data_IF_807878940811
#
_entry.id   IF_807878940811
#
_cell.length_a   1.000
_cell.length_b   1.000
_cell.length_c   1.000
_cell.angle_alpha   90.00
_cell.angle_beta   90.00
_cell.angle_gamma   90.00
#
_symmetry.space_group_name_H-M   'P 1'
#
loop_
_entity.id
_entity.type
_entity.pdbx_description
1 polymer ?
#
# COMPACT_ATOMS: atom_id res chain seq x y z
N UNK A 1 -25.97 -3.22 11.06
CA UNK A 1 -25.22 -3.68 11.93
C UNK A 1 -24.03 -3.43 11.25
N UNK A 2 -22.76 -2.83 12.14
CA UNK A 2 -21.48 -2.52 11.77
C UNK A 2 -21.16 -4.11 11.66
N UNK A 3 -20.53 -4.30 10.00
CA UNK A 3 -19.90 -5.50 10.18
C UNK A 3 -17.75 -4.83 10.57
N UNK A 4 -17.64 -5.16 11.85
CA UNK A 4 -16.16 -5.06 12.58
C UNK A 4 -15.69 -6.85 11.25
N UNK A 5 -14.35 -6.08 10.96
CA UNK A 5 -13.28 -7.33 10.98
C UNK A 5 -11.84 -7.45 11.44
N UNK A 6 -11.67 -8.17 11.72
CA UNK A 6 -10.18 -8.36 12.08
C UNK A 6 -9.02 -7.82 11.33
N UNK A 7 -8.45 -7.31 11.87
CA UNK A 7 -7.36 -5.94 11.29
C UNK A 7 -5.89 -6.13 12.17
N UNK A 8 -5.08 -6.09 11.80
CA UNK A 8 -3.81 -6.09 12.06
C UNK A 8 -2.62 -5.11 12.66
N UNK A 9 -3.02 -4.39 14.10
CA UNK A 9 -2.86 -3.32 14.57
C UNK A 9 -1.52 -3.17 14.76
N UNK A 10 -0.67 -2.06 14.65
CA UNK A 10 0.34 -1.79 15.16
C UNK A 10 -0.44 -0.70 15.89
N UNK A 11 0.19 -0.38 17.23
CA UNK A 11 -0.60 0.24 18.48
C UNK A 11 0.42 1.32 19.37
N UNK A 12 2.02 0.60 18.69
CA UNK A 12 3.08 1.55 19.97
C UNK A 12 4.38 1.55 18.91
N UNK A 13 5.10 2.42 18.98
CA UNK A 13 6.20 2.44 19.10
C UNK A 13 7.30 1.24 20.22
N UNK A 14 7.29 0.00 20.26
CA UNK A 14 7.45 -0.73 20.66
C UNK A 14 7.92 -2.55 20.29
N UNK A 15 8.28 -3.07 20.27
CA UNK A 15 8.80 -4.42 20.36
C UNK A 15 7.45 -5.21 20.21
N UNK A 16 6.75 -5.80 19.72
CA UNK A 16 5.97 -6.63 20.07
C UNK A 16 4.17 -5.91 19.65
N UNK A 17 4.20 -4.77 19.52
CA UNK A 17 3.17 -3.53 19.42
C UNK A 17 2.36 -4.23 18.18
N UNK A 18 2.16 -5.32 18.01
CA UNK A 18 0.76 -5.46 17.05
C UNK A 18 0.16 -6.61 17.13
N UNK A 19 -0.93 -6.07 17.59
CA UNK A 19 -1.98 -7.46 17.65
C UNK A 19 -2.67 -7.38 16.67
N UNK A 20 -3.95 -8.56 16.58
CA UNK A 20 -5.31 -8.51 15.94
C UNK A 20 -6.51 -7.59 16.90
N UNK A 21 -6.98 -6.61 16.19
CA UNK A 21 -8.56 -5.46 16.55
C UNK A 21 -9.27 -5.58 15.46
N UNK A 22 -10.79 -5.63 16.59
CA UNK A 22 -11.64 -5.62 15.54
C UNK A 22 -11.52 -3.77 14.83
N UNK A 23 -11.86 -3.58 13.47
CA UNK A 23 -11.75 -2.78 12.68
C UNK A 23 -13.02 -2.69 12.11
N UNK A 24 -13.53 -1.67 12.62
CA UNK A 24 -14.88 -0.82 11.77
C UNK A 24 -14.63 -0.71 10.38
N UNK A 25 -15.79 -1.08 9.28
CA UNK A 25 -15.88 -1.42 8.01
C UNK A 25 -15.57 0.66 7.82
N UNK A 26 -14.07 0.69 6.97
CA UNK A 26 -14.14 2.49 6.58
C UNK A 26 -15.37 2.99 5.95
N UNK A 27 -15.82 4.45 6.19
CA UNK A 27 -16.20 5.07 5.29
C UNK A 27 -15.57 6.16 3.82
N UNK A 28 -16.48 5.83 3.19
CA UNK A 28 -15.64 6.81 2.08
C UNK A 28 -16.06 8.22 2.00
N UNK A 29 -14.96 9.11 1.28
CA UNK A 29 -15.35 10.41 0.60
C UNK A 29 -15.34 10.11 -0.42
N UNK A 30 -15.63 11.48 -1.31
CA UNK A 30 -16.94 11.77 -2.45
C UNK A 30 -15.19 11.05 -3.52
N UNK A 31 -14.23 11.00 -3.54
CA UNK A 31 -13.04 10.94 -4.38
C UNK A 31 -12.22 9.17 -4.11
N UNK A 32 -13.00 8.50 -2.99
CA UNK A 32 -12.52 7.25 -2.76
C UNK A 32 -13.22 6.12 -2.52
N UNK A 33 -12.51 5.10 -2.83
CA UNK A 33 -12.93 3.75 -2.70
C UNK A 33 -12.80 2.57 -1.62
N UNK A 34 -13.68 1.74 -1.42
CA UNK A 34 -13.68 0.74 0.04
C UNK A 34 -13.44 -0.18 -1.33
N UNK A 35 -11.90 -0.38 -0.75
CA UNK A 35 -11.70 -1.87 -1.72
C UNK A 35 -11.76 -3.08 -0.46
N UNK A 36 -12.54 -4.27 -1.32
CA UNK A 36 -12.47 -5.86 -0.26
C UNK A 36 -11.42 -6.29 -0.76
N UNK A 37 -10.30 -6.05 0.34
CA UNK A 37 -8.93 -6.84 0.06
C UNK A 37 -8.90 -8.24 0.19
N UNK A 38 -7.93 -8.47 -1.00
CA UNK A 38 -8.04 -9.94 -1.33
C UNK A 38 -7.01 -10.93 -0.84
N UNK A 39 -5.46 -9.92 -1.59
CA UNK A 39 -4.55 -10.56 -0.66
C UNK A 39 -3.35 -9.35 -0.58
N UNK A 40 -2.77 -9.34 0.34
CA UNK A 40 -1.77 -8.04 1.79
C UNK A 40 0.03 -8.93 1.68
N UNK A 41 0.75 -8.41 0.92
CA UNK A 41 1.75 -9.03 1.10
C UNK A 41 2.56 -8.34 2.43
N UNK A 42 3.48 -8.74 2.97
CA UNK A 42 4.22 -8.45 4.05
C UNK A 42 5.30 -8.00 4.03
N UNK A 43 6.06 -6.98 3.72
CA UNK A 43 6.95 -6.01 3.66
C UNK A 43 7.85 -6.21 4.94
N UNK A 44 9.13 -6.17 4.36
CA UNK A 44 10.07 -6.06 5.49
C UNK A 44 10.33 -4.73 6.42
N UNK A 45 8.97 -3.77 6.10
CA UNK A 45 9.17 -2.50 6.79
C UNK A 45 7.64 -2.47 8.12
N UNK A 46 6.90 -3.69 7.65
CA UNK A 46 6.02 -3.97 8.86
C UNK A 46 6.39 -5.03 9.75
N UNK A 47 7.75 -5.82 9.77
CA UNK A 47 8.45 -6.66 10.47
C UNK A 47 8.82 -5.52 11.21
N UNK A 48 10.25 -4.28 10.90
CA UNK A 48 10.15 -3.39 11.88
C UNK A 48 9.94 -2.81 12.44
N UNK A 49 8.48 -2.53 11.99
CA UNK A 49 7.47 -1.65 12.94
C UNK A 49 7.10 -2.81 14.29
N UNK A 50 6.52 -4.32 13.76
CA UNK A 50 6.92 -5.03 14.85
C UNK A 50 8.11 -5.33 15.88
N UNK A 51 9.40 -5.09 15.69
CA UNK A 51 9.94 -4.91 16.39
C UNK A 51 10.51 -3.79 16.97
N UNK A 52 9.67 -2.99 16.57
CA UNK A 52 10.13 -1.49 17.11
C UNK A 52 11.16 -0.49 16.43
N UNK A 53 11.85 -1.30 15.41
CA UNK A 53 13.29 -0.78 14.99
C UNK A 53 12.86 -0.12 13.59
N UNK A 54 12.65 0.93 13.47
CA UNK A 54 11.91 1.76 12.52
C UNK A 54 12.51 3.23 12.64
N UNK A 55 13.02 3.79 11.56
CA UNK A 55 13.38 5.71 11.95
C UNK A 55 12.37 6.46 11.04
N UNK A 56 11.39 5.63 10.58
CA UNK A 56 9.67 6.69 9.94
C UNK A 56 8.83 7.07 10.94
N UNK A 57 8.49 8.15 10.63
CA UNK A 57 7.45 8.42 11.58
C UNK A 57 5.87 7.68 11.04
N UNK A 58 5.29 6.76 12.50
CA UNK A 58 4.36 5.89 12.42
C UNK A 58 3.07 6.54 13.27
N UNK A 59 1.94 6.69 12.35
CA UNK A 59 0.90 7.51 13.24
C UNK A 59 0.02 6.06 13.62
N UNK A 60 0.56 6.03 15.42
CA UNK A 60 -0.13 5.01 16.23
C UNK A 60 -1.79 5.05 16.35
N UNK A 61 -2.79 4.55 16.64
CA UNK A 61 -2.85 3.18 16.57
C UNK A 61 -2.97 3.16 14.38
N UNK A 62 -2.04 1.98 13.85
CA UNK A 62 -2.61 2.15 12.65
C UNK A 62 -2.51 0.48 11.95
N UNK A 63 -3.65 0.27 10.86
CA UNK A 63 -3.28 -1.28 10.34
C UNK A 63 -2.30 -1.26 9.37
N UNK A 64 -1.21 -2.58 9.30
CA UNK A 64 0.10 -2.73 8.74
C UNK A 64 -0.85 -3.04 7.47
N UNK A 65 0.23 -3.09 6.41
CA UNK A 65 -0.11 -3.70 5.54
C UNK A 65 0.13 -2.47 4.18
N UNK A 66 0.73 -2.52 2.78
CA UNK A 66 0.97 -1.45 1.83
C UNK A 66 0.72 -2.34 0.92
N UNK A 67 1.26 -3.71 0.46
CA UNK A 67 1.50 -4.12 -1.02
C UNK A 67 0.08 -5.29 -1.26
N UNK A 68 -0.99 -4.52 -1.77
CA UNK A 68 -2.18 -5.08 -1.51
C UNK A 68 -2.99 -4.87 -2.92
N UNK A 69 -4.00 -5.90 -3.64
CA UNK A 69 -4.66 -5.92 -4.35
C UNK A 69 -5.89 -7.01 -3.56
N UNK A 70 -7.21 -6.38 -4.05
CA UNK A 70 -9.10 -6.70 -3.93
C UNK A 70 -9.65 -6.44 -5.03
N UNK A 71 -11.00 -6.21 -4.96
CA UNK A 71 -12.01 -6.00 -5.35
C UNK A 71 -12.88 -4.58 -4.80
N UNK A 72 -13.34 -3.58 -5.63
CA UNK A 72 -14.02 -2.42 -5.40
C UNK A 72 -15.24 -2.71 -5.31
N UNK A 73 -15.51 -2.30 -3.67
CA UNK A 73 -16.77 -3.13 -3.45
C UNK A 73 -17.56 -1.48 -3.02
N UNK A 74 -16.91 0.24 -3.25
CA UNK A 74 -18.19 0.99 -3.11
C UNK A 74 -17.52 1.98 -3.76
N UNK A 75 -18.00 2.83 -4.41
CA UNK A 75 -16.99 4.08 -5.39
C UNK A 75 -17.95 5.55 -4.55
N UNK A 76 -17.11 6.71 -4.29
CA UNK A 76 -17.36 7.85 -4.20
C UNK A 76 -17.93 8.25 -5.23
N UNK A 77 -18.79 9.14 -4.68
CA UNK A 77 -19.91 9.68 -5.79
C UNK A 77 -19.01 10.59 -6.95
N UNK A 78 -17.65 11.15 -7.02
CA UNK A 78 -17.49 12.10 -7.80
C UNK A 78 -15.94 10.87 -8.56
N UNK A 79 -15.89 9.94 -7.99
CA UNK A 79 -14.98 8.85 -8.90
C UNK A 79 -15.18 8.39 -10.34
N UNK A 80 -14.65 8.70 -11.31
CA UNK A 80 -15.02 8.62 -12.45
C UNK A 80 -13.90 6.95 -12.80
N UNK A 81 -14.68 6.45 -13.56
CA UNK A 81 -13.48 5.11 -14.67
C UNK A 81 -13.92 3.98 -13.75
N UNK A 82 -14.55 4.29 -12.43
CA UNK A 82 -14.30 2.37 -11.51
C UNK A 82 -15.50 2.44 -10.93
N UNK A 83 -15.69 1.01 -11.00
CA UNK A 83 -17.49 0.64 -10.36
C UNK A 83 -17.10 -0.59 -9.44
N UNK A 84 -17.53 -0.77 -8.78
CA UNK A 84 -18.06 -1.95 -8.13
C UNK A 84 -17.65 -3.38 -8.79
N UNK A 85 -17.35 -4.32 -8.18
CA UNK A 85 -16.65 -5.58 -8.81
C UNK A 85 -15.12 -5.60 -9.65
N UNK A 86 -14.75 -4.52 -9.93
CA UNK A 86 -13.20 -4.09 -10.60
C UNK A 86 -12.17 -4.56 -9.97
N UNK A 87 -11.22 -5.48 -10.10
CA UNK A 87 -9.99 -5.50 -9.68
C UNK A 87 -9.10 -4.72 -10.00
N UNK A 88 -8.23 -4.43 -8.71
CA UNK A 88 -7.60 -3.48 -8.89
C UNK A 88 -6.28 -4.00 -7.70
N UNK A 89 -4.79 -3.05 -8.00
CA UNK A 89 -3.76 -2.71 -6.61
C UNK A 89 -3.77 -1.39 -6.55
N UNK A 90 -2.94 -1.31 -5.49
CA UNK A 90 -3.00 0.37 -4.92
C UNK A 90 -1.28 0.39 -4.80
N UNK A 91 -1.39 1.94 -5.16
CA UNK A 91 -0.05 2.88 -5.13
C UNK A 91 0.01 2.91 -3.33
N UNK A 92 1.05 2.73 -2.88
CA UNK A 92 1.25 3.24 -1.79
C UNK A 92 0.84 4.75 -1.19
N UNK A 93 0.91 5.47 -1.82
CA UNK A 93 1.08 7.21 -1.50
C UNK A 93 -0.79 7.20 -1.15
N UNK A 94 -1.15 7.05 -0.35
CA UNK A 94 -2.50 7.30 0.12
C UNK A 94 -3.26 8.81 -0.22
N UNK A 95 -1.97 9.47 1.14
CA UNK A 95 -2.32 11.07 1.23
C UNK A 95 -0.86 11.59 0.34
N UNK A 96 -1.05 12.89 -0.40
CA UNK A 96 -0.38 13.79 -0.86
C UNK A 96 -0.58 15.24 -0.74
N UNK A 97 0.25 16.13 -1.02
CA UNK A 97 0.23 17.21 -1.01
C UNK A 97 -0.18 17.86 -2.45
N UNK A 98 -1.28 18.42 -2.48
CA UNK A 98 -1.65 18.76 -4.22
C UNK A 98 -0.76 20.10 -4.38
N UNK A 99 -0.50 20.87 -3.54
CA UNK A 99 0.22 21.93 -3.62
C UNK A 99 1.37 21.99 -3.80
N UNK A 100 2.28 20.80 -3.32
CA UNK A 100 3.76 20.33 -3.25
C UNK A 100 4.22 20.30 -4.49
N UNK A 101 5.56 21.16 -4.99
CA UNK A 101 6.19 21.32 -6.46
C UNK A 101 6.93 19.84 -6.64
N UNK A 102 6.91 18.96 -5.71
CA UNK A 102 7.05 17.40 -6.16
C UNK A 102 6.09 17.15 -6.52
N UNK A 103 4.33 17.33 -6.16
CA UNK A 103 3.45 16.19 -6.30
C UNK A 103 3.07 16.82 -7.99
N UNK A 104 3.39 18.57 -7.69
CA UNK A 104 2.95 19.14 -9.56
C UNK A 104 3.60 18.30 -10.76
N UNK A 105 4.80 17.73 -10.19
CA UNK A 105 6.14 17.21 -11.08
C UNK A 105 5.94 15.84 -11.15
N UNK A 106 4.51 15.06 -10.69
CA UNK A 106 4.72 13.91 -10.60
C UNK A 106 5.62 12.84 -9.56
N UNK A 107 5.83 13.83 -8.85
CA UNK A 107 7.40 13.33 -8.12
C UNK A 107 6.77 12.68 -6.27
N UNK A 108 5.47 13.00 -6.32
CA UNK A 108 4.70 12.77 -4.92
C UNK A 108 5.14 11.99 -4.58
N UNK A 109 5.71 10.63 -4.77
CA UNK A 109 6.23 9.78 -3.59
C UNK A 109 8.00 9.66 -2.97
N UNK A 110 8.29 11.42 -3.88
CA UNK A 110 9.45 12.19 -2.73
C UNK A 110 9.19 13.32 -2.14
N UNK A 111 7.48 13.25 -2.16
CA UNK A 111 7.53 14.52 -1.43
C UNK A 111 7.02 13.91 0.84
N UNK A 112 7.96 14.77 1.01
CA UNK A 112 7.86 14.66 2.81
C UNK A 112 7.09 14.59 3.53
N UNK A 113 5.89 15.16 3.27
CA UNK A 113 4.20 14.97 3.34
C UNK A 113 3.56 14.05 3.59
N UNK A 114 3.87 13.66 2.42
CA UNK A 114 2.95 12.06 1.88
C UNK A 114 2.98 10.79 2.74
N UNK A 115 1.38 10.40 3.19
CA UNK A 115 1.18 9.16 3.74
C UNK A 115 0.82 8.51 3.29
N UNK A 116 1.82 7.20 3.33
CA UNK A 116 1.67 6.00 3.07
C UNK A 116 0.84 5.04 4.08
N UNK A 117 -0.16 3.94 3.32
CA UNK A 117 -0.49 2.55 3.79
C UNK A 117 0.31 1.95 4.76
N UNK A 118 -0.18 1.25 5.98
CA UNK A 118 0.50 0.95 6.90
C UNK A 118 1.68 1.51 7.99
N UNK A 119 1.67 2.91 7.80
CA UNK A 119 2.28 3.77 8.91
C UNK A 119 1.72 5.23 8.43
N UNK A 120 1.45 6.22 7.58
CA UNK A 120 0.65 7.03 7.90
C UNK A 120 -0.69 7.51 7.77
N UNK A 121 -1.25 6.34 7.51
CA UNK A 121 -2.79 5.85 6.97
C UNK A 121 -3.21 4.20 7.14
N UNK A 122 -4.45 4.02 8.02
CA UNK A 122 -4.74 1.95 8.11
C UNK A 122 -4.01 1.73 6.44
N UNK A 123 -3.10 0.85 6.82
CA UNK A 123 -3.02 -0.76 5.75
C UNK A 123 -4.21 -1.20 5.13
N UNK A 124 -3.23 -2.58 4.67
CA UNK A 124 -4.72 -3.59 4.05
C UNK A 124 -4.62 -5.08 4.49
N UNK A 125 -3.69 -4.91 5.87
CA UNK A 125 -4.08 -6.20 6.23
C UNK A 125 -5.71 -6.09 7.34
N UNK A 126 -6.43 -6.15 6.96
CA UNK A 126 -7.60 -5.91 7.54
C UNK A 126 -8.67 -6.28 5.89
N UNK A 127 -10.22 -6.65 6.24
CA UNK A 127 -11.06 -6.69 5.22
C UNK A 127 -11.30 -5.93 4.47
N UNK A 128 -11.56 -4.80 4.95
CA UNK A 128 -11.79 -3.51 3.80
C UNK A 128 -11.17 -2.03 4.38
N UNK A 129 -10.40 -1.62 3.13
CA UNK A 129 -9.66 -0.71 2.87
C UNK A 129 -9.94 0.22 2.23
N UNK A 130 -9.69 1.62 2.53
CA UNK A 130 -10.42 2.72 2.08
C UNK A 130 -9.25 3.57 1.25
N UNK A 131 -9.59 3.82 -0.21
CA UNK A 131 -8.19 4.35 -1.08
C UNK A 131 -8.70 5.25 -1.92
N UNK A 132 -7.97 6.19 -2.21
CA UNK A 132 -8.21 7.30 -2.90
C UNK A 132 -7.90 6.63 -4.38
N UNK A 133 -9.10 7.17 -5.52
CA UNK A 133 -8.73 6.42 -6.27
C UNK A 133 -8.02 6.49 -7.92
N UNK A 134 -7.22 7.83 -7.42
CA UNK A 134 -6.41 8.23 -8.49
C UNK A 134 -4.83 7.26 -8.31
N UNK A 135 -5.01 6.41 -7.27
CA UNK A 135 -3.86 5.18 -7.06
C UNK A 135 -4.08 4.29 -7.57
N UNK A 136 -5.36 3.80 -8.07
CA UNK A 136 -5.59 2.50 -8.47
C UNK A 136 -5.22 2.01 -9.74
N UNK A 137 -4.71 1.13 -9.61
CA UNK A 137 -4.40 -0.23 -11.28
C UNK A 137 -5.39 -1.29 -11.11
N UNK A 138 -5.58 -1.13 -12.73
CA UNK A 138 -6.26 -2.54 -13.18
C UNK A 138 -5.66 -4.03 -13.02
N UNK A 139 -6.47 -4.94 -12.35
CA UNK A 139 -5.56 -6.11 -12.33
C UNK A 139 -6.34 -7.07 -14.02
N UNK A 140 -5.89 -7.55 -14.36
CA UNK A 140 -6.37 -8.30 -15.60
C UNK A 140 -7.25 -9.47 -15.24
N UNK A 141 -8.39 -10.06 -15.49
CA UNK A 141 -8.91 -11.19 -15.15
C UNK A 141 -8.24 -12.18 -14.75
N UNK A 142 -7.02 -12.44 -15.71
CA UNK A 142 -5.66 -14.01 -16.07
C UNK A 142 -4.87 -14.16 -14.76
N UNK A 143 -5.17 -13.05 -14.22
CA UNK A 143 -3.51 -12.16 -13.05
C UNK A 143 -4.31 -12.85 -11.55
N UNK A 144 -4.03 -13.73 -11.13
CA UNK A 144 -4.42 -14.15 -9.47
C UNK A 144 -4.35 -12.85 -8.44
N UNK A 145 -5.26 -12.82 -7.55
CA UNK A 145 -4.37 -11.44 -6.31
C UNK A 145 -3.44 -12.01 -6.06
N UNK A 146 -2.94 -13.19 -5.27
CA UNK A 146 -1.55 -13.50 -5.10
C UNK A 146 -0.52 -12.95 -5.83
N UNK A 147 -0.63 -12.91 -6.60
CA UNK A 147 0.35 -12.37 -7.72
C UNK A 147 0.50 -11.08 -7.93
N UNK A 148 -1.00 -10.22 -8.00
CA UNK A 148 -1.55 -8.88 -8.67
C UNK A 148 -0.52 -8.34 -7.02
N UNK A 149 -0.65 -8.29 -5.70
CA UNK A 149 -0.62 -7.71 -4.48
C UNK A 149 1.42 -7.64 -4.51
N UNK A 150 2.04 -8.43 -6.04
CA UNK A 150 3.56 -8.47 -5.70
C UNK A 150 3.99 -7.24 -6.11
N UNK A 151 2.74 -6.34 -7.14
CA UNK A 151 3.19 -5.12 -8.20
C UNK A 151 3.87 -4.77 -7.08
N UNK A 152 3.86 -4.20 -5.60
CA UNK A 152 4.14 -3.04 -5.16
C UNK A 152 5.83 -3.00 -4.84
N UNK A 153 5.93 -4.38 -4.27
CA UNK A 153 7.62 -4.86 -4.40
C UNK A 153 8.31 -4.96 -5.64
N UNK A 154 7.45 -5.61 -6.61
CA UNK A 154 8.12 -5.25 -8.14
C UNK A 154 8.96 -3.73 -8.62
N UNK A 155 7.64 -2.91 -8.61
CA UNK A 155 7.80 -1.70 -8.76
C UNK A 155 9.20 -0.91 -7.73
N UNK A 156 9.31 -1.53 -6.42
CA UNK A 156 10.72 -1.41 -5.96
C UNK A 156 12.04 -1.61 -6.34
N UNK A 157 11.97 -3.21 -7.03
CA UNK A 157 12.73 -3.66 -8.20
C UNK A 157 13.38 -3.63 -9.04
N UNK A 158 11.97 -3.18 -9.65
CA UNK A 158 12.01 -2.60 -11.18
C UNK A 158 12.86 -0.97 -10.94
N UNK A 159 12.57 -0.23 -9.92
CA UNK A 159 13.04 1.71 -9.91
C UNK A 159 14.73 0.93 -9.63
N UNK A 160 14.95 0.26 -8.54
CA UNK A 160 16.33 0.41 -8.09
C UNK A 160 17.13 -0.09 -9.66
N UNK A 161 17.04 -1.78 -9.88
CA UNK A 161 17.40 -1.93 -11.23
C UNK A 161 17.21 -1.70 -12.33
N UNK A 162 16.37 -0.87 -13.14
CA UNK A 162 15.88 -0.61 -14.20
C UNK A 162 16.20 1.05 -14.09
N UNK A 163 15.85 1.45 -13.33
CA UNK A 163 15.72 2.80 -13.30
C UNK A 163 16.97 3.73 -12.88
N UNK A 164 17.36 3.36 -11.64
CA UNK A 164 18.73 3.54 -11.07
C UNK A 164 20.19 3.19 -11.37
N UNK A 165 20.11 1.90 -11.32
CA UNK A 165 21.33 1.44 -11.54
C UNK A 165 22.12 1.29 -12.94
N UNK A 166 21.15 1.34 -13.62
CA UNK A 166 21.64 1.75 -14.97
C UNK A 166 22.12 0.25 -15.65
N UNK A 167 21.97 -0.77 -15.35
CA UNK A 167 22.41 -2.10 -15.84
C UNK A 167 22.05 -2.14 -17.38
N UNK A 168 22.93 -2.61 -18.15
CA UNK A 168 23.28 -2.48 -19.86
C UNK A 168 23.50 -4.19 -19.94
N UNK A 169 23.16 -4.27 -21.15
CA UNK A 169 23.41 -5.62 -22.01
C UNK A 169 24.77 -5.84 -21.79
N UNK A 170 25.28 -6.84 -21.14
CA UNK A 170 26.72 -7.36 -21.20
C UNK A 170 27.25 -7.24 -19.90
N UNK A 171 26.75 -6.52 -18.40
CA UNK A 171 26.77 -6.40 -17.61
C UNK A 171 26.94 -7.10 -16.46
N UNK A 172 28.46 -7.45 -16.19
CA UNK A 172 28.06 -8.48 -14.44
C UNK A 172 27.32 -7.72 -13.52
N UNK A 173 25.95 -9.02 -12.43
CA UNK A 173 25.60 -8.46 -11.91
C UNK A 173 25.50 -8.98 -10.68
N UNK A 174 25.50 -8.42 -9.39
CA UNK A 174 25.60 -9.32 -8.04
C UNK A 174 24.35 -8.50 -7.60
N UNK A 175 24.09 -9.43 -6.86
CA UNK A 175 22.70 -9.03 -5.84
C UNK A 175 22.90 -9.63 -4.36
N UNK A 176 23.53 -8.38 -3.56
CA UNK A 176 23.68 -8.91 -2.07
C UNK A 176 22.22 -9.14 -1.79
N UNK A 177 22.31 -10.09 -0.84
CA UNK A 177 20.80 -10.67 -0.05
C UNK A 177 20.03 -10.74 -0.97
N UNK A 178 19.51 -11.96 -1.31
CA UNK A 178 18.44 -12.24 -2.11
C UNK A 178 16.84 -12.87 -1.50
N UNK A 179 16.60 -11.54 -0.84
CA UNK A 179 15.40 -11.68 -0.37
C UNK A 179 14.24 -11.41 -1.28
N UNK A 180 13.16 -11.47 -0.68
CA UNK A 180 12.03 -10.70 -1.43
C UNK A 180 12.08 -9.50 -2.68
N UNK A 181 13.27 -8.57 -2.07
CA UNK A 181 13.13 -7.71 -3.42
C UNK A 181 14.73 -8.10 -4.47
N UNK A 182 15.07 -8.51 -3.69
CA UNK A 182 16.65 -9.27 -4.42
C UNK A 182 16.29 -10.80 -5.11
#
# INVERSE_FOLDING_TARGET
>A
MSQSSPGVVNFAAARGSVELRPMERPTIGDTDILLEVANVGVCGSDLHQWTGDHSWQVNYPVVLGHEFGGTISEVGKSVEGWKPGDRVVSETAAIISPDSPLTRRGLYNLDPTRKGFGYGVNGAMTRFVRVPSRILHRVPDSLPFEQACLTEPCCVAYNATVKNARIEPGDRVVVLGPGTIG
#
